data_IF_595979543420
#
_entry.id   IF_595979543420
#
_cell.length_a   1.000
_cell.length_b   1.000
_cell.length_c   1.000
_cell.angle_alpha   90.00
_cell.angle_beta   90.00
_cell.angle_gamma   90.00
#
_symmetry.space_group_name_H-M   'P 1'
#
loop_
_entity.id
_entity.type
_entity.pdbx_description
1 polymer ?
#
# COMPACT_ATOMS: atom_id res chain seq x y z
N UNK A 1 16.52 -108.05 13.71
CA UNK A 1 16.78 -106.84 12.53
C UNK A 1 14.93 -106.37 12.10
N UNK A 2 14.63 -104.98 12.35
CA UNK A 2 12.99 -104.87 12.26
C UNK A 2 13.42 -103.41 11.35
N UNK A 3 13.00 -103.07 10.07
CA UNK A 3 13.37 -101.86 9.27
C UNK A 3 12.56 -100.89 9.86
N UNK A 4 13.19 -99.51 10.11
CA UNK A 4 12.37 -98.87 10.45
C UNK A 4 11.40 -97.60 9.03
N UNK A 5 10.52 -98.14 8.66
CA UNK A 5 10.10 -97.28 7.64
C UNK A 5 9.59 -95.86 8.30
N UNK A 6 10.50 -95.24 7.68
CA UNK A 6 10.09 -93.06 8.26
C UNK A 6 9.09 -92.79 6.62
N UNK A 7 7.71 -92.47 7.56
CA UNK A 7 7.20 -91.77 6.37
C UNK A 7 7.26 -90.27 5.76
N UNK A 8 7.70 -90.27 4.90
CA UNK A 8 8.18 -89.04 3.99
C UNK A 8 6.08 -88.12 4.05
N UNK A 9 6.27 -87.29 5.28
CA UNK A 9 4.66 -87.05 4.91
C UNK A 9 4.88 -85.55 3.71
N UNK A 10 4.34 -86.37 2.92
CA UNK A 10 4.15 -85.38 1.31
C UNK A 10 3.36 -83.84 1.91
N UNK A 11 4.36 -82.59 2.25
CA UNK A 11 3.62 -81.80 2.27
C UNK A 11 2.80 -81.38 1.33
N UNK A 12 1.73 -80.87 1.05
CA UNK A 12 0.60 -80.52 -0.20
C UNK A 12 1.23 -79.35 -0.07
N UNK A 13 1.56 -78.68 -1.86
CA UNK A 13 2.03 -77.66 -1.99
C UNK A 13 1.12 -76.37 -1.87
N UNK A 14 0.12 -76.51 -1.09
CA UNK A 14 -1.11 -75.45 -1.82
C UNK A 14 -1.04 -74.55 -0.43
N UNK A 15 -0.07 -74.70 0.57
CA UNK A 15 -0.11 -73.59 1.49
C UNK A 15 1.13 -72.70 0.83
N UNK A 16 2.00 -72.69 0.11
CA UNK A 16 3.03 -71.64 -0.58
C UNK A 16 2.01 -70.79 -1.50
N UNK A 17 1.12 -71.29 -2.13
CA UNK A 17 0.52 -70.34 -3.18
C UNK A 17 -1.02 -69.45 -2.26
N UNK A 18 -1.28 -69.58 -0.71
CA UNK A 18 -1.56 -68.84 -0.36
C UNK A 18 -0.81 -67.70 0.46
N UNK A 19 0.31 -68.26 1.09
CA UNK A 19 1.55 -67.00 1.52
C UNK A 19 2.10 -66.17 0.81
N UNK A 20 2.41 -66.51 -0.53
CA UNK A 20 2.32 -65.46 -1.89
C UNK A 20 1.50 -64.71 -2.55
N UNK A 21 -0.07 -65.33 -2.34
CA UNK A 21 -1.36 -64.38 -2.70
C UNK A 21 -1.67 -63.43 -1.75
N UNK A 22 -1.42 -63.78 -0.10
CA UNK A 22 -1.72 -63.12 0.76
C UNK A 22 -0.51 -61.81 0.68
N UNK A 23 0.80 -62.56 0.44
CA UNK A 23 1.94 -60.89 0.28
C UNK A 23 1.78 -60.29 -0.68
N UNK A 24 1.39 -61.03 -1.53
CA UNK A 24 1.25 -59.81 -3.08
C UNK A 24 -0.40 -58.97 -2.65
N UNK A 25 -1.58 -59.60 -2.08
CA UNK A 25 -2.35 -58.63 -1.59
C UNK A 25 -2.48 -57.26 -0.75
N UNK A 26 -1.39 -57.82 0.37
CA UNK A 26 -0.67 -56.77 1.34
C UNK A 26 0.57 -55.94 0.88
N UNK A 27 1.17 -56.04 -0.28
CA UNK A 27 2.14 -55.16 -1.27
C UNK A 27 1.20 -54.24 -1.78
N UNK A 28 0.07 -54.78 -1.97
CA UNK A 28 -0.55 -53.64 -3.09
C UNK A 28 -1.27 -52.57 -2.33
N UNK A 29 -1.86 -53.54 -1.40
CA UNK A 29 -2.54 -52.11 -0.52
C UNK A 29 -1.70 -50.86 0.16
N UNK A 30 -0.12 -51.72 0.43
CA UNK A 30 0.72 -50.67 0.87
C UNK A 30 1.32 -49.57 0.25
N UNK A 31 1.60 -50.24 -1.39
CA UNK A 31 1.38 -49.16 -2.70
C UNK A 31 0.10 -48.23 -3.34
N UNK A 32 -0.82 -49.03 -2.80
CA UNK A 32 -2.19 -48.09 -3.13
C UNK A 32 -1.68 -46.81 -1.79
N UNK A 33 -2.03 -47.22 -0.23
CA UNK A 33 -1.80 -46.51 0.42
C UNK A 33 -0.61 -45.04 0.47
N UNK A 34 0.34 -45.41 -0.38
CA UNK A 34 1.58 -44.73 -0.59
C UNK A 34 1.04 -43.45 -1.40
N UNK A 35 0.36 -44.33 -2.15
CA UNK A 35 0.13 -43.38 -3.86
C UNK A 35 -0.41 -42.43 -3.30
N UNK A 36 -1.95 -42.79 -2.46
CA UNK A 36 -3.02 -42.03 -2.12
C UNK A 36 -2.23 -40.34 -0.98
N UNK A 37 -1.45 -41.54 -0.09
CA UNK A 37 -0.33 -40.19 0.57
C UNK A 37 -0.06 -39.19 0.20
N UNK A 38 0.55 -39.43 -1.12
CA UNK A 38 1.99 -38.74 -1.79
C UNK A 38 1.20 -37.64 -2.65
N UNK A 39 -0.04 -38.20 -3.09
CA UNK A 39 -1.18 -37.24 -3.89
C UNK A 39 -1.97 -36.16 -2.83
N UNK A 40 -2.04 -36.49 -1.91
CA UNK A 40 -2.66 -35.64 -0.39
C UNK A 40 -1.87 -34.74 -0.16
N UNK A 41 -0.39 -35.39 0.02
CA UNK A 41 0.53 -34.27 0.06
C UNK A 41 1.25 -33.51 -0.87
N UNK A 42 0.74 -33.45 -1.96
CA UNK A 42 1.37 -32.83 -3.35
C UNK A 42 0.36 -31.91 -3.26
N UNK A 43 -0.70 -31.93 -2.93
CA UNK A 43 -2.12 -31.12 -2.91
C UNK A 43 -1.70 -29.96 -2.13
N UNK A 44 -1.69 -30.44 -0.62
CA UNK A 44 -1.50 -29.88 0.53
C UNK A 44 0.12 -28.74 0.04
N UNK A 45 0.90 -29.17 -0.52
CA UNK A 45 2.05 -28.53 -0.70
C UNK A 45 1.81 -27.06 -1.65
N UNK A 46 1.13 -27.64 -3.08
CA UNK A 46 0.23 -26.80 -3.81
C UNK A 46 -0.41 -25.80 -2.92
N UNK A 47 -1.18 -25.82 -2.48
CA UNK A 47 -1.79 -24.93 -1.94
C UNK A 47 -0.95 -24.07 -0.99
N UNK A 48 -0.41 -24.37 -0.06
CA UNK A 48 0.87 -23.88 0.53
C UNK A 48 1.47 -22.42 -0.16
N UNK A 49 2.46 -22.64 -1.49
CA UNK A 49 2.68 -22.47 -2.58
C UNK A 49 1.67 -21.79 -2.85
N UNK A 50 0.16 -21.83 -3.57
CA UNK A 50 -0.59 -20.37 -3.66
C UNK A 50 -1.04 -19.40 -2.87
N UNK A 51 -0.31 -19.78 -1.49
CA UNK A 51 -0.89 -18.83 -0.63
C UNK A 51 0.33 -17.85 -0.33
N UNK A 52 1.24 -18.70 0.23
CA UNK A 52 2.71 -17.47 -0.25
C UNK A 52 2.40 -16.56 -1.56
N UNK A 53 2.35 -17.03 -2.87
CA UNK A 53 2.47 -16.24 -3.82
C UNK A 53 1.37 -15.35 -3.77
N UNK A 54 0.20 -15.64 -3.72
CA UNK A 54 -1.20 -14.75 -3.08
C UNK A 54 -1.04 -13.46 -2.06
N UNK A 55 -0.16 -13.82 -1.47
CA UNK A 55 0.27 -12.82 -0.51
C UNK A 55 1.02 -11.53 -0.85
N UNK A 56 2.16 -12.29 -1.34
CA UNK A 56 3.08 -11.16 -2.79
C UNK A 56 2.27 -10.84 -3.46
N UNK A 57 1.82 -10.99 -4.11
CA UNK A 57 0.75 -10.49 -5.06
C UNK A 57 -0.04 -9.58 -4.49
N UNK A 58 -0.54 -9.53 -3.07
CA UNK A 58 -1.28 -8.49 -2.75
C UNK A 58 -0.77 -7.67 -1.99
N UNK A 59 0.97 -7.65 -1.78
CA UNK A 59 1.73 -7.13 -1.40
C UNK A 59 2.18 -5.78 -2.79
N UNK A 60 2.35 -6.46 -4.03
CA UNK A 60 3.30 -6.06 -4.55
C UNK A 60 1.96 -5.02 -5.30
N UNK A 61 0.23 -5.57 -5.00
CA UNK A 61 -0.31 -4.66 -5.50
C UNK A 61 -1.04 -3.35 -4.65
N UNK A 62 -0.50 -3.85 -3.32
CA UNK A 62 -0.70 -2.42 -2.59
C UNK A 62 0.76 -1.11 -2.78
N UNK A 63 1.74 -1.67 -2.76
CA UNK A 63 3.09 -0.80 -2.87
C UNK A 63 3.04 -0.39 -4.30
N UNK A 64 2.32 -0.96 -5.94
CA UNK A 64 1.78 -0.14 -6.98
C UNK A 64 1.02 1.02 -6.17
N UNK A 65 -0.06 0.75 -5.18
CA UNK A 65 -1.25 1.74 -4.97
C UNK A 65 0.00 2.99 -4.49
N UNK A 66 0.93 2.76 -3.63
CA UNK A 66 1.39 3.86 -3.17
C UNK A 66 2.14 4.48 -4.04
N UNK A 67 2.70 4.07 -5.20
CA UNK A 67 3.66 4.17 -6.07
C UNK A 67 2.51 5.23 -7.17
N UNK A 68 1.84 4.71 -7.29
CA UNK A 68 0.80 5.65 -7.88
C UNK A 68 0.45 7.37 -7.53
N UNK A 69 -0.09 6.72 -6.30
CA UNK A 69 -0.31 7.85 -5.12
C UNK A 69 1.22 8.78 -5.11
N UNK A 70 2.22 8.28 -5.06
CA UNK A 70 3.40 8.89 -4.43
C UNK A 70 4.03 9.45 -6.11
N UNK A 71 3.22 9.24 -7.03
CA UNK A 71 4.14 10.01 -8.99
C UNK A 71 3.23 10.65 -8.94
N UNK A 72 1.81 10.65 -8.62
CA UNK A 72 0.91 11.58 -9.47
C UNK A 72 0.54 12.94 -8.21
N UNK A 73 0.95 13.92 -8.48
CA UNK A 73 0.21 14.85 -6.88
C UNK A 73 -1.20 15.15 -7.32
N UNK A 74 -1.88 14.86 -8.39
CA UNK A 74 -3.33 15.02 -8.20
C UNK A 74 -4.26 13.51 -8.58
N UNK A 75 -3.27 12.67 -7.76
CA UNK A 75 -4.13 11.59 -8.42
C UNK A 75 -5.41 11.04 -6.97
N UNK A 76 -5.31 12.16 -6.29
CA UNK A 76 -7.23 12.10 -6.24
C UNK A 76 -8.42 12.52 -7.10
N UNK A 77 -8.11 13.29 -7.77
CA UNK A 77 -8.51 13.41 -9.23
C UNK A 77 -8.90 13.14 -9.96
N UNK A 78 -7.31 12.41 -10.75
CA UNK A 78 -7.14 11.81 -11.22
C UNK A 78 -7.59 10.11 -11.35
N UNK A 79 -7.54 9.48 -10.04
CA UNK A 79 -8.14 8.62 -9.70
C UNK A 79 -9.38 7.93 -8.73
N UNK A 80 -10.40 7.83 -9.36
CA UNK A 80 -11.82 7.44 -8.35
C UNK A 80 -11.93 6.69 -7.40
N UNK A 81 -12.83 6.85 -6.56
CA UNK A 81 -12.83 5.80 -5.25
C UNK A 81 -13.12 4.16 -5.47
N UNK A 82 -12.66 3.59 -5.16
CA UNK A 82 -13.00 2.11 -5.78
C UNK A 82 -11.74 1.29 -6.42
N UNK A 83 -11.63 1.04 -7.43
CA UNK A 83 -10.77 -0.40 -7.90
C UNK A 83 -10.29 0.30 -9.50
N UNK A 84 -9.06 0.46 -8.84
CA UNK A 84 -7.88 1.13 -10.09
C UNK A 84 -7.83 0.28 -10.97
N UNK A 85 -7.14 -0.95 -10.08
CA UNK A 85 -7.10 -2.44 -11.35
C UNK A 85 -7.40 -3.80 -10.86
N UNK A 86 -8.41 -4.08 -11.70
CA UNK A 86 -9.10 -5.62 -11.82
C UNK A 86 -8.31 -6.44 -12.68
N UNK A 87 -7.91 -8.03 -11.61
CA UNK A 87 -7.53 -8.82 -12.82
C UNK A 87 -5.79 -8.87 -13.29
N UNK A 88 -4.94 -7.81 -12.78
CA UNK A 88 -3.91 -7.48 -13.69
C UNK A 88 -3.04 -9.18 -13.63
N UNK A 89 -3.07 -9.85 -14.23
CA UNK A 89 -1.82 -10.95 -14.67
C UNK A 89 0.05 -10.55 -14.16
N UNK A 90 0.27 -11.25 -13.24
CA UNK A 90 1.61 -11.55 -12.89
C UNK A 90 1.89 -12.42 -12.34
N UNK A 91 2.57 -13.30 -13.69
CA UNK A 91 3.50 -14.55 -14.04
C UNK A 91 1.77 -15.85 -13.80
N UNK A 92 1.80 -16.43 -12.96
CA UNK A 92 1.10 -17.41 -13.44
C UNK A 92 -0.31 -17.11 -11.76
N UNK A 93 -0.57 -15.69 -11.57
CA UNK A 93 -1.42 -15.63 -10.57
C UNK A 93 -1.87 -14.08 -11.17
N UNK A 94 -2.60 -13.46 -10.16
CA UNK A 94 -3.18 -11.97 -10.90
C UNK A 94 -3.61 -11.07 -9.54
N UNK A 95 -3.58 -9.73 -9.59
CA UNK A 95 -3.83 -8.80 -8.31
C UNK A 95 -4.86 -7.96 -8.65
N UNK A 96 -6.03 -7.42 -7.85
CA UNK A 96 -6.44 -5.84 -7.84
C UNK A 96 -6.27 -5.21 -7.11
N UNK A 97 -6.33 -3.60 -7.24
CA UNK A 97 -5.43 -2.72 -6.19
C UNK A 97 -6.82 -2.47 -6.34
N UNK A 98 -7.50 -1.83 -4.69
CA UNK A 98 -8.54 -0.94 -4.73
C UNK A 98 -8.43 0.19 -3.68
N UNK A 99 -8.85 1.52 -3.48
CA UNK A 99 -8.73 2.78 -3.36
C UNK A 99 -9.83 3.27 -2.38
N UNK A 100 -10.22 3.49 -1.39
CA UNK A 100 -11.19 3.82 -0.87
C UNK A 100 -11.05 4.96 0.16
N UNK A 101 -11.89 6.10 0.22
CA UNK A 101 -12.43 6.73 1.42
C UNK A 101 -13.11 6.19 1.94
N UNK A 102 -12.65 5.60 3.49
CA UNK A 102 -13.42 5.15 4.49
C UNK A 102 -14.24 6.12 4.90
N UNK A 103 -14.73 7.47 4.85
CA UNK A 103 -15.22 8.22 5.89
C UNK A 103 -16.40 8.61 4.75
N UNK A 104 -16.34 8.38 3.76
CA UNK A 104 -17.94 9.18 2.43
C UNK A 104 -17.59 8.69 1.56
N UNK A 105 -16.64 8.29 1.25
CA UNK A 105 -16.42 7.23 -0.52
C UNK A 105 -16.19 8.65 -1.25
N UNK A 106 -15.72 9.85 -1.50
CA UNK A 106 -15.34 11.12 -2.12
C UNK A 106 -13.58 11.00 -1.94
N UNK A 107 -13.02 10.82 -2.76
CA UNK A 107 -11.51 10.83 -2.48
C UNK A 107 -10.51 12.43 -3.10
N UNK A 108 -11.75 13.14 -3.39
CA UNK A 108 -11.28 14.97 -3.97
C UNK A 108 -11.36 15.68 -2.98
N UNK A 109 -12.21 15.53 -2.14
CA UNK A 109 -12.80 16.59 -1.66
C UNK A 109 -12.23 17.43 -0.47
N UNK A 110 -11.61 16.54 0.09
CA UNK A 110 -10.23 16.33 1.18
C UNK A 110 -9.22 16.22 1.14
N UNK A 111 -8.24 16.68 1.25
CA UNK A 111 -6.69 16.56 1.12
C UNK A 111 -6.14 15.66 2.39
N UNK A 112 -6.98 16.34 3.50
CA UNK A 112 -6.36 15.68 4.64
C UNK A 112 -7.38 14.11 5.43
N UNK A 113 -8.61 13.55 4.10
CA UNK A 113 -8.86 12.57 4.29
C UNK A 113 -8.16 10.97 4.31
N UNK A 114 -8.23 10.32 5.38
CA UNK A 114 -7.61 9.17 5.37
C UNK A 114 -7.71 8.16 3.71
N UNK A 115 -6.82 7.46 3.71
CA UNK A 115 -7.54 6.72 2.35
C UNK A 115 -6.42 5.08 2.81
N UNK A 116 -7.87 4.38 2.25
CA UNK A 116 -7.41 2.99 2.85
C UNK A 116 -7.02 2.19 1.30
N UNK A 117 -5.83 1.72 1.13
CA UNK A 117 -5.14 0.87 -0.05
C UNK A 117 -5.63 -0.55 0.29
N UNK A 118 -6.17 -1.15 -0.45
CA UNK A 118 -6.87 -2.85 -0.53
C UNK A 118 -5.60 -3.19 -1.82
N UNK A 119 -4.71 -4.13 -1.36
CA UNK A 119 -4.36 -5.22 -2.33
C UNK A 119 -5.24 -6.34 -2.33
N UNK A 120 -5.44 -7.51 -3.66
CA UNK A 120 -5.77 -8.43 -3.31
C UNK A 120 -5.62 -9.13 -4.23
N UNK A 121 -4.44 -10.32 -3.86
CA UNK A 121 -3.62 -11.06 -4.55
C UNK A 121 -4.65 -12.68 -5.05
N UNK A 122 -4.49 -13.06 -5.97
CA UNK A 122 -4.74 -14.96 -6.48
C UNK A 122 -4.01 -15.43 -7.14
N UNK A 123 -3.71 -16.81 -7.08
CA UNK A 123 -3.26 -17.67 -7.29
C UNK A 123 -3.55 -18.96 -7.22
N UNK A 124 -3.76 -19.91 -8.36
CA UNK A 124 -4.81 -20.66 -8.34
C UNK A 124 -6.12 -21.03 -7.62
N UNK A 125 -5.99 -21.15 -6.48
CA UNK A 125 -7.53 -21.16 -5.93
C UNK A 125 -7.25 -20.35 -4.48
N UNK A 126 -6.16 -20.08 -4.34
CA UNK A 126 -5.67 -18.94 -2.51
C UNK A 126 -5.59 -17.67 -3.14
N UNK A 127 -6.32 -16.85 -2.55
CA UNK A 127 -6.89 -15.87 -2.01
C UNK A 127 -6.10 -14.71 -1.18
N UNK A 128 -5.52 -13.60 -1.66
CA UNK A 128 -5.02 -12.93 -0.05
C UNK A 128 -5.28 -11.73 -0.18
N UNK A 129 -5.81 -11.02 0.93
CA UNK A 129 -6.37 -9.46 1.12
C UNK A 129 -5.70 -8.99 1.87
N UNK A 130 -4.97 -7.65 1.15
CA UNK A 130 -3.63 -6.95 2.37
C UNK A 130 -4.58 -5.38 2.28
N UNK A 131 -4.89 -5.15 3.40
CA UNK A 131 -4.83 -3.45 3.71
C UNK A 131 -4.08 -2.37 4.36
N UNK A 132 -3.83 -1.33 4.32
CA UNK A 132 -3.17 -0.54 4.95
C UNK A 132 -3.99 0.84 4.55
N UNK A 133 -3.97 1.99 5.54
CA UNK A 133 -4.38 3.21 5.63
C UNK A 133 -3.11 4.04 5.78
N UNK A 134 -3.88 4.77 5.19
CA UNK A 134 -2.53 6.31 4.86
C UNK A 134 -3.50 7.20 5.43
N UNK A 135 -2.59 8.03 6.80
CA UNK A 135 -2.73 8.81 7.05
C UNK A 135 -2.48 10.31 6.47
N UNK A 136 -2.97 11.48 5.88
CA UNK A 136 -2.25 12.35 5.30
C UNK A 136 -0.78 13.18 6.76
N UNK A 137 -0.11 13.51 6.17
CA UNK A 137 1.09 14.51 6.84
C UNK A 137 0.79 15.46 6.84
N UNK A 138 -0.12 16.01 8.07
CA UNK A 138 -0.61 17.22 8.08
C UNK A 138 0.32 18.14 8.46
N UNK A 139 1.24 18.86 7.36
CA UNK A 139 2.36 20.15 7.85
C UNK A 139 1.44 21.23 8.28
N UNK A 140 2.21 21.99 8.79
CA UNK A 140 1.52 23.76 9.38
C UNK A 140 1.96 23.68 8.15
N UNK A 141 1.04 24.70 7.76
CA UNK A 141 0.65 25.63 6.40
C UNK A 141 1.98 26.85 6.79
N UNK A 142 2.61 27.43 5.96
CA UNK A 142 3.84 28.23 6.27
C UNK A 142 3.38 29.70 6.40
N UNK A 143 2.05 29.18 5.99
CA UNK A 143 1.26 30.82 5.75
C UNK A 143 0.68 31.44 7.32
N UNK A 144 0.58 30.10 8.28
CA UNK A 144 0.20 30.30 10.03
C UNK A 144 1.49 30.34 10.68
N UNK A 145 2.79 29.90 10.47
CA UNK A 145 3.95 30.76 10.85
C UNK A 145 4.30 32.02 10.52
N UNK A 146 3.80 32.75 10.17
CA UNK A 146 3.78 34.22 9.76
C UNK A 146 3.16 35.28 10.28
N UNK A 147 3.21 36.78 11.12
CA UNK A 147 2.39 36.91 11.55
C UNK A 147 1.06 38.06 11.23
N UNK A 148 1.06 37.92 10.01
CA UNK A 148 -0.17 38.43 8.62
C UNK A 148 0.31 37.69 7.33
N UNK A 149 -0.18 36.76 6.67
CA UNK A 149 -0.40 36.24 5.44
C UNK A 149 -1.78 36.57 4.67
N UNK A 150 -1.03 37.17 3.02
CA UNK A 150 -2.63 37.23 2.39
C UNK A 150 -2.24 36.50 1.04
N UNK A 151 -3.12 35.44 0.19
CA UNK A 151 -2.76 35.13 -0.89
C UNK A 151 -2.51 36.09 -1.86
N UNK A 152 -3.61 36.97 -1.50
CA UNK A 152 -3.30 38.16 -2.59
C UNK A 152 -2.96 39.81 -2.14
N UNK A 153 -2.79 40.67 -2.73
CA UNK A 153 -2.09 41.95 -2.37
C UNK A 153 -1.98 42.78 -0.89
N UNK A 154 -0.96 43.11 -0.56
CA UNK A 154 -1.15 43.41 0.85
C UNK A 154 -1.23 45.05 1.01
N UNK A 155 -1.57 45.89 0.79
CA UNK A 155 -1.24 47.21 0.89
C UNK A 155 -1.38 48.18 2.37
N UNK A 156 -0.14 48.91 2.72
CA UNK A 156 -0.08 49.64 3.98
C UNK A 156 -0.02 50.97 2.94
N UNK A 157 -0.84 51.80 3.43
CA UNK A 157 -1.34 53.31 3.01
C UNK A 157 -0.05 54.18 3.94
N UNK A 158 0.16 55.04 3.18
CA UNK A 158 1.28 56.60 3.54
C UNK A 158 0.42 56.79 4.84
N UNK A 159 1.87 56.58 5.97
CA UNK A 159 1.43 57.08 7.07
C UNK A 159 1.25 56.22 8.06
N UNK A 160 1.51 54.70 7.91
CA UNK A 160 0.66 53.93 8.78
C UNK A 160 2.14 52.99 8.73
N UNK A 161 1.93 52.40 9.89
CA UNK A 161 3.29 51.71 10.74
C UNK A 161 2.83 50.50 11.12
N UNK A 162 3.43 48.79 10.68
CA UNK A 162 2.84 47.75 11.39
C UNK A 162 4.28 47.29 11.71
N UNK A 163 3.91 47.09 13.34
CA UNK A 163 4.76 46.52 13.79
C UNK A 163 4.67 44.86 14.03
N UNK A 164 5.63 44.27 13.72
CA UNK A 164 5.97 42.65 13.22
C UNK A 164 6.58 42.03 14.54
N UNK A 165 6.30 40.94 15.29
CA UNK A 165 7.04 40.19 16.22
C UNK A 165 7.07 38.44 16.04
N UNK A 166 8.00 38.10 16.17
CA UNK A 166 8.26 36.45 16.39
C UNK A 166 8.16 35.96 14.60
N UNK A 167 7.35 36.96 13.64
CA UNK A 167 7.69 36.39 12.41
C UNK A 167 7.62 37.53 11.36
N UNK A 168 7.22 37.48 9.81
CA UNK A 168 7.37 38.50 8.80
C UNK A 168 6.13 37.81 8.62
N UNK A 169 5.56 39.21 8.28
CA UNK A 169 4.57 39.73 7.16
C UNK A 169 4.90 39.02 5.72
N UNK A 170 4.06 38.50 5.15
CA UNK A 170 3.70 37.46 4.09
C UNK A 170 2.59 37.90 2.98
N UNK A 171 3.21 37.95 1.89
CA UNK A 171 2.02 37.93 0.59
C UNK A 171 2.40 37.21 -0.97
N UNK A 172 1.80 36.28 -1.25
CA UNK A 172 1.93 35.46 -2.44
C UNK A 172 2.00 36.39 -3.56
N UNK A 173 1.43 37.48 -3.80
CA UNK A 173 1.44 38.53 -4.85
C UNK A 173 2.02 39.91 -4.25
N UNK A 174 1.50 41.26 -4.62
CA UNK A 174 2.16 42.15 -4.42
C UNK A 174 2.33 42.89 -2.91
N UNK A 175 3.11 43.49 -2.80
CA UNK A 175 3.43 44.33 -1.52
C UNK A 175 3.12 45.33 -1.97
N UNK A 176 2.51 46.41 -2.02
CA UNK A 176 2.50 48.12 -1.98
C UNK A 176 2.67 49.12 -0.99
N UNK A 177 4.21 49.01 -0.25
CA UNK A 177 4.34 49.52 0.83
C UNK A 177 4.29 50.93 0.52
N UNK A 178 3.52 51.83 1.40
CA UNK A 178 3.51 53.66 1.33
C UNK A 178 3.77 53.90 2.52
N UNK A 179 4.17 53.35 3.67
CA UNK A 179 4.28 52.76 5.16
C UNK A 179 5.47 52.85 5.64
N UNK A 180 5.25 52.29 6.83
CA UNK A 180 6.59 51.80 7.45
C UNK A 180 6.21 50.06 8.11
N UNK A 181 7.42 49.65 7.67
CA UNK A 181 6.74 47.77 8.21
C UNK A 181 8.10 47.34 9.56
N UNK A 182 7.97 47.69 10.75
CA UNK A 182 8.84 47.26 11.69
C UNK A 182 9.19 46.10 11.79
N UNK A 183 9.71 45.12 10.77
CA UNK A 183 10.20 43.42 11.21
C UNK A 183 10.56 43.40 9.12
N UNK A 184 10.65 42.07 9.07
CA UNK A 184 10.57 41.10 8.07
C UNK A 184 9.54 40.90 6.91
N UNK A 185 9.70 41.04 5.85
CA UNK A 185 9.00 40.73 4.65
C UNK A 185 9.03 39.68 3.64
N UNK A 186 8.15 38.70 3.63
CA UNK A 186 7.93 38.01 2.49
C UNK A 186 7.07 38.23 1.38
N UNK A 187 7.59 38.79 0.00
CA UNK A 187 6.85 39.05 -1.01
C UNK A 187 6.47 38.14 -2.14
N UNK A 188 5.77 38.20 -2.94
CA UNK A 188 6.27 37.31 -4.38
C UNK A 188 6.47 38.46 -5.32
N UNK A 189 5.91 39.96 -4.58
CA UNK A 189 6.82 41.29 -5.77
C UNK A 189 6.47 42.48 -4.75
N UNK A 190 6.54 43.32 -5.05
CA UNK A 190 6.60 44.22 -4.55
C UNK A 190 6.58 45.73 -5.36
N UNK A 191 5.55 46.55 -5.34
CA UNK A 191 5.09 47.71 -6.33
C UNK A 191 5.76 48.50 -5.41
N UNK A 192 6.10 48.99 -4.28
CA UNK A 192 6.27 50.08 -3.25
C UNK A 192 7.00 50.07 -2.27
N UNK A 193 8.51 50.38 -2.13
CA UNK A 193 9.06 50.19 -1.18
C UNK A 193 9.21 51.19 0.22
N UNK A 194 8.46 51.46 0.26
CA UNK A 194 8.06 52.22 1.29
C UNK A 194 9.22 51.87 2.84
N UNK A 195 9.22 52.51 4.15
CA UNK A 195 10.35 52.03 4.62
C UNK A 195 10.11 50.59 5.40
N UNK A 196 11.10 49.66 5.23
CA UNK A 196 10.90 48.27 6.08
C UNK A 196 12.61 47.94 6.97
N UNK A 197 12.23 47.80 8.19
CA UNK A 197 13.30 48.08 9.34
C UNK A 197 14.04 46.33 9.37
N UNK A 198 13.45 45.30 8.46
CA UNK A 198 13.84 44.56 8.77
C UNK A 198 14.54 44.07 7.29
N UNK A 199 14.53 41.78 6.77
CA UNK A 199 14.99 41.25 5.68
C UNK A 199 14.05 41.61 4.77
N UNK A 200 14.19 41.70 3.64
CA UNK A 200 13.34 41.73 2.87
C UNK A 200 13.56 40.33 1.68
N UNK A 201 12.62 39.57 1.51
CA UNK A 201 12.65 38.56 0.67
C UNK A 201 11.98 38.48 -0.33
N UNK A 202 11.88 38.63 -1.93
CA UNK A 202 11.66 38.79 -3.37
C UNK A 202 12.07 38.32 -4.13
N UNK A 203 11.96 37.61 -5.00
CA UNK A 203 10.45 36.50 -4.68
C UNK A 203 10.33 35.71 -3.83
N UNK A 204 9.48 35.80 -2.58
CA UNK A 204 9.25 34.64 -1.73
C UNK A 204 8.61 33.45 -2.28
N UNK A 205 8.85 32.30 -2.21
CA UNK A 205 8.08 31.41 -2.28
C UNK A 205 6.79 31.43 -1.72
N UNK A 206 5.42 30.96 -2.59
CA UNK A 206 4.17 31.04 -2.49
C UNK A 206 3.83 30.08 -1.27
N UNK A 207 2.95 30.62 -0.14
CA UNK A 207 2.78 30.13 0.93
C UNK A 207 1.72 29.05 0.53
N UNK A 208 1.20 28.01 0.69
CA UNK A 208 -0.02 27.13 0.86
C UNK A 208 -1.55 28.05 1.99
N UNK A 209 -2.60 28.74 1.44
CA UNK A 209 -3.32 28.98 1.82
C UNK A 209 -4.45 27.65 2.36
N UNK A 210 -5.05 27.59 3.74
CA UNK A 210 -5.95 26.61 4.00
C UNK A 210 -6.99 26.90 3.04
N UNK A 211 -7.99 25.74 2.23
CA UNK A 211 -8.76 25.19 1.20
C UNK A 211 -10.14 25.84 2.29
N UNK A 212 -11.09 26.80 0.88
CA UNK A 212 -11.81 27.19 1.72
C UNK A 212 -13.16 26.80 1.97
#
# INVERSE_FOLDING_TARGET
>A
MRHHRRHRRHCRPGSAYFAVLGAAMLVTVLGLSALLAARVQNRSDQWSHDVAKSRLYALSAVHLGLLYISRDPDWRTNWPNGTWIAGQGINDGSFDLKVVDPGDGNLSDSETDSVTVTGIGHCGNARHKMQVTLLPDIRALGALNTCLHAGGNITIKNGKTITLTGAALSTNADLANGGVVDGDVDAGSISQLGTITGTVTCPAEAKRLPDA
#
